data_IF_967167279400
#
_entry.id   IF_967167279400
#
_cell.length_a   1.000
_cell.length_b   1.000
_cell.length_c   1.000
_cell.angle_alpha   90.00
_cell.angle_beta   90.00
_cell.angle_gamma   90.00
#
_symmetry.space_group_name_H-M   'P 1'
#
loop_
_entity.id
_entity.type
_entity.pdbx_description
1 polymer ?
#
# COMPACT_ATOMS: atom_id res chain seq x y z
N UNK A 1 4.11 -4.04 7.69
CA UNK A 1 5.58 -4.33 7.26
C UNK A 1 6.70 -3.54 8.20
N UNK A 2 6.17 -2.24 8.75
CA UNK A 2 7.22 -1.12 9.13
C UNK A 2 6.95 -1.50 10.65
N UNK A 3 6.25 -1.82 11.27
CA UNK A 3 6.00 -2.08 12.62
C UNK A 3 6.39 -3.27 12.70
N UNK A 4 6.34 -4.68 12.00
CA UNK A 4 7.43 -5.35 12.13
C UNK A 4 8.83 -6.08 11.57
N UNK A 5 9.06 -4.57 11.16
CA UNK A 5 10.12 -4.54 11.05
C UNK A 5 10.68 -3.65 11.92
N UNK A 6 10.06 -2.81 12.73
CA UNK A 6 11.01 -1.86 14.11
C UNK A 6 11.23 -3.53 15.36
N UNK A 7 9.29 -3.51 15.42
CA UNK A 7 9.57 -4.77 16.60
C UNK A 7 11.04 -6.07 16.35
N UNK A 8 10.97 -6.35 14.77
CA UNK A 8 12.14 -6.96 14.02
C UNK A 8 14.03 -7.08 14.73
N UNK A 9 14.08 -5.57 14.53
CA UNK A 9 15.18 -4.76 14.61
C UNK A 9 15.42 -4.61 16.53
N UNK A 10 14.41 -4.57 17.02
CA UNK A 10 14.22 -4.53 18.45
C UNK A 10 14.73 -5.91 19.09
N UNK A 11 13.82 -6.96 18.90
CA UNK A 11 14.02 -8.20 19.21
C UNK A 11 15.51 -9.20 18.35
N UNK A 12 15.88 -8.85 17.46
CA UNK A 12 16.83 -9.74 17.27
C UNK A 12 18.39 -9.03 16.62
N UNK A 13 18.51 -7.29 16.61
CA UNK A 13 19.85 -7.33 16.68
C UNK A 13 19.82 -6.39 17.87
N UNK A 14 18.94 -6.57 18.96
CA UNK A 14 19.44 -5.95 19.89
C UNK A 14 20.10 -4.22 19.93
N UNK A 15 19.71 -3.98 18.79
CA UNK A 15 19.97 -2.28 18.21
C UNK A 15 20.02 -1.31 18.93
N UNK A 16 20.50 -0.45 19.66
CA UNK A 16 20.33 0.99 20.46
C UNK A 16 19.37 1.47 19.55
N UNK A 17 18.17 2.03 20.95
CA UNK A 17 17.08 2.60 20.31
C UNK A 17 17.10 3.97 19.51
N UNK A 18 18.51 4.66 19.42
CA UNK A 18 18.57 5.52 18.46
C UNK A 18 18.97 5.40 17.08
N UNK A 19 18.98 4.31 16.72
CA UNK A 19 19.46 3.51 15.37
C UNK A 19 17.92 3.18 15.23
N UNK A 20 16.92 3.32 15.64
CA UNK A 20 15.81 3.28 15.41
C UNK A 20 14.82 3.86 15.04
N UNK A 21 15.17 5.06 15.48
CA UNK A 21 15.08 6.56 15.66
C UNK A 21 15.23 7.31 14.04
N UNK A 22 16.20 6.89 14.07
CA UNK A 22 17.11 7.25 12.75
C UNK A 22 16.28 7.15 11.48
N UNK A 23 16.31 5.05 11.76
CA UNK A 23 15.76 4.91 10.46
C UNK A 23 14.08 5.18 10.17
N UNK A 24 13.21 5.56 11.69
CA UNK A 24 11.92 6.00 11.57
C UNK A 24 11.83 7.13 10.97
N UNK A 25 12.95 8.53 11.27
CA UNK A 25 13.44 9.99 10.56
C UNK A 25 13.44 9.30 9.03
N UNK A 26 14.45 8.40 8.77
CA UNK A 26 14.51 8.35 7.16
C UNK A 26 13.56 8.34 6.12
N UNK A 27 12.43 7.34 6.90
CA UNK A 27 11.60 6.30 6.24
C UNK A 27 10.45 7.85 5.66
N UNK A 28 9.80 8.94 6.33
CA UNK A 28 9.27 9.70 5.33
C UNK A 28 9.89 10.92 4.58
N UNK A 29 11.47 11.40 4.48
CA UNK A 29 12.19 12.02 3.97
C UNK A 29 12.34 11.31 2.63
N UNK A 30 12.69 10.02 2.86
CA UNK A 30 12.77 8.98 1.58
C UNK A 30 11.54 9.30 0.88
N UNK A 31 10.29 9.10 2.07
CA UNK A 31 8.66 8.59 0.70
C UNK A 31 7.89 9.91 0.17
N UNK A 32 8.51 10.74 0.55
CA UNK A 32 8.57 12.22 -0.08
C UNK A 32 9.19 12.00 -1.65
N UNK A 33 10.29 12.00 -1.38
CA UNK A 33 11.03 11.65 -2.24
C UNK A 33 10.99 10.29 -3.68
N UNK A 34 9.96 9.09 -3.11
CA UNK A 34 9.54 8.54 -3.46
C UNK A 34 8.16 8.76 -4.39
N UNK A 35 7.13 9.31 -4.01
CA UNK A 35 6.09 9.59 -4.43
C UNK A 35 6.52 10.58 -6.10
N UNK A 36 7.38 11.59 -5.60
CA UNK A 36 7.44 12.39 -6.44
C UNK A 36 8.57 11.62 -7.69
N UNK A 37 9.25 10.90 -7.74
CA UNK A 37 10.35 10.07 -8.42
C UNK A 37 9.43 9.18 -9.29
N UNK A 38 8.12 8.32 -8.65
CA UNK A 38 7.26 7.61 -9.34
C UNK A 38 6.73 7.89 -10.41
N UNK A 39 5.84 9.36 -9.35
CA UNK A 39 5.55 10.29 -10.47
C UNK A 39 5.42 10.92 -11.55
N UNK A 40 7.11 11.31 -11.41
CA UNK A 40 7.91 11.66 -12.63
C UNK A 40 8.25 10.64 -13.62
N UNK A 41 8.50 9.27 -13.31
CA UNK A 41 8.54 8.17 -13.94
C UNK A 41 7.65 8.14 -14.67
N UNK A 42 5.87 7.77 -14.18
CA UNK A 42 5.03 7.83 -14.79
C UNK A 42 4.71 8.74 -15.85
N UNK A 43 4.74 9.57 -15.80
CA UNK A 43 4.93 10.43 -16.81
C UNK A 43 5.63 10.75 -17.94
N UNK A 44 6.87 9.59 -17.85
CA UNK A 44 7.78 9.54 -19.02
C UNK A 44 7.52 8.46 -19.97
N UNK A 45 7.02 7.71 -18.91
CA UNK A 45 6.42 6.11 -19.76
C UNK A 45 5.06 6.41 -20.25
N UNK A 46 4.15 6.84 -19.64
CA UNK A 46 2.62 6.99 -20.43
C UNK A 46 1.88 5.62 -20.02
N UNK A 47 2.46 5.20 -18.35
CA UNK A 47 1.64 3.79 -18.37
C UNK A 47 0.47 4.11 -17.42
N UNK A 48 -0.26 2.94 -16.96
CA UNK A 48 -1.09 3.02 -16.65
C UNK A 48 -1.39 2.62 -14.96
N UNK A 49 -2.14 3.65 -13.70
CA UNK A 49 -2.23 3.61 -12.63
C UNK A 49 -2.10 1.97 -12.11
N UNK A 50 -3.11 1.29 -12.67
CA UNK A 50 -2.91 0.00 -12.14
C UNK A 50 -1.42 -0.78 -12.15
N UNK A 51 -1.09 -0.37 -13.67
CA UNK A 51 0.15 -1.04 -13.95
C UNK A 51 1.69 -0.38 -12.57
N UNK A 52 1.24 0.76 -12.82
CA UNK A 52 2.33 1.46 -11.50
C UNK A 52 2.08 0.82 -9.93
N UNK A 53 1.04 0.21 -9.64
CA UNK A 53 0.42 -0.25 -8.38
C UNK A 53 0.78 -1.74 -8.06
N UNK A 54 1.24 -2.42 -9.46
CA UNK A 54 1.10 -4.02 -10.07
C UNK A 54 3.06 -3.72 -9.86
N UNK A 55 3.76 -2.88 -10.45
CA UNK A 55 5.18 -2.83 -10.73
C UNK A 55 5.43 -2.56 -8.82
N UNK A 56 4.91 -1.46 -8.47
CA UNK A 56 5.77 -0.62 -6.94
C UNK A 56 5.16 -2.09 -6.11
N UNK A 57 3.88 -2.41 -6.40
CA UNK A 57 3.72 -4.01 -5.08
C UNK A 57 4.68 -5.29 -5.30
N UNK A 58 5.13 -5.33 -6.71
CA UNK A 58 6.23 -6.36 -7.06
C UNK A 58 7.46 -5.67 -6.29
N UNK A 59 8.03 -4.53 -6.57
CA UNK A 59 9.26 -3.82 -5.85
C UNK A 59 9.14 -4.10 -4.10
N UNK A 60 7.91 -3.86 -3.76
CA UNK A 60 7.34 -3.96 -2.23
C UNK A 60 8.12 -5.30 -2.27
N UNK A 61 7.24 -6.50 -3.09
CA UNK A 61 7.77 -7.45 -2.33
C UNK A 61 9.00 -8.57 -2.39
N UNK A 62 9.82 -7.94 -3.18
CA UNK A 62 11.82 -7.80 -2.99
C UNK A 62 12.01 -7.51 -1.57
N UNK A 63 11.52 -6.52 -0.90
CA UNK A 63 11.99 -6.04 0.28
C UNK A 63 11.23 -7.37 1.38
N UNK A 64 10.49 -8.15 2.13
CA UNK A 64 10.21 -9.17 2.56
C UNK A 64 11.69 -10.64 2.36
N UNK A 65 11.20 -10.46 0.62
CA UNK A 65 12.42 -11.57 0.41
C UNK A 65 13.78 -11.29 0.70
N UNK A 66 14.53 -10.00 0.73
CA UNK A 66 15.08 -9.68 1.45
C UNK A 66 15.36 -10.05 2.33
N UNK A 67 14.96 -9.77 3.46
CA UNK A 67 14.74 -9.70 4.66
C UNK A 67 14.67 -11.33 5.35
N UNK A 68 13.44 -12.31 4.42
CA UNK A 68 14.13 -13.60 4.73
C UNK A 68 15.59 -14.24 4.10
N UNK A 69 15.88 -14.06 3.32
CA UNK A 69 17.18 -14.57 3.04
C UNK A 69 18.60 -14.09 3.99
N UNK A 70 18.24 -12.76 4.43
CA UNK A 70 19.19 -13.02 5.78
C UNK A 70 19.25 -13.68 6.58
N UNK A 71 17.90 -14.47 7.29
CA UNK A 71 17.93 -15.99 8.01
C UNK A 71 18.84 -17.21 7.55
N UNK A 72 19.27 -17.13 6.65
CA UNK A 72 20.06 -18.14 6.19
C UNK A 72 21.59 -17.92 6.55
N UNK A 73 21.49 -19.22 7.68
CA UNK A 73 23.27 -19.38 8.43
C UNK A 73 24.21 -19.25 7.62
N UNK A 74 25.12 -18.41 7.15
CA UNK A 74 26.11 -18.33 6.09
C UNK A 74 26.26 -17.16 5.37
N UNK A 75 25.02 -16.28 5.07
CA UNK A 75 24.72 -15.15 3.95
C UNK A 75 25.10 -14.09 5.20
N UNK A 76 26.42 -13.13 4.38
CA UNK A 76 26.77 -11.64 5.55
C UNK A 76 25.70 -10.91 5.34
N UNK A 77 24.59 -11.12 4.45
CA UNK A 77 23.48 -9.86 4.03
C UNK A 77 22.33 -10.05 4.53
N UNK A 78 21.61 -9.48 5.00
CA UNK A 78 20.34 -9.41 5.34
C UNK A 78 19.45 -9.02 6.73
N UNK A 79 19.97 -7.78 6.95
CA UNK A 79 19.89 -7.26 8.59
C UNK A 79 20.72 -7.38 9.37
N UNK A 80 22.08 -7.91 9.22
CA UNK A 80 22.65 -8.25 10.25
C UNK A 80 23.52 -6.88 10.63
N UNK A 81 23.77 -5.69 10.07
CA UNK A 81 24.47 -4.25 10.25
C UNK A 81 23.40 -2.76 10.32
N UNK A 82 23.35 -2.45 10.62
CA UNK A 82 22.95 -0.85 10.88
C UNK A 82 22.68 -0.17 9.64
N UNK A 83 23.66 -0.31 9.11
CA UNK A 83 23.39 0.13 7.70
C UNK A 83 23.03 -0.54 6.62
N UNK A 84 22.48 -1.47 6.78
CA UNK A 84 21.22 -2.51 6.11
C UNK A 84 19.83 -1.91 6.33
N UNK A 85 19.96 -1.61 7.78
CA UNK A 85 18.16 -1.40 8.30
C UNK A 85 18.31 0.13 7.58
N UNK A 86 18.89 1.06 7.52
CA UNK A 86 18.45 2.46 6.93
C UNK A 86 18.22 2.09 5.59
N UNK A 87 19.05 1.70 4.67
CA UNK A 87 19.06 1.23 3.26
C UNK A 87 17.86 0.57 3.09
N UNK A 88 16.65 -0.54 3.75
CA UNK A 88 15.76 -1.38 3.46
C UNK A 88 14.73 -0.27 3.87
N UNK A 89 14.81 0.51 5.27
CA UNK A 89 13.95 1.24 5.79
C UNK A 89 13.46 2.68 4.67
N UNK A 90 14.52 3.32 4.04
CA UNK A 90 15.07 3.81 3.18
C UNK A 90 13.86 3.63 1.62
N UNK A 91 14.59 2.52 1.54
CA UNK A 91 13.78 1.78 0.12
C UNK A 91 12.12 1.51 0.41
N UNK A 92 11.58 1.06 1.80
CA UNK A 92 10.31 0.89 1.95
C UNK A 92 9.46 1.96 2.20
N UNK A 93 10.35 2.74 2.76
CA UNK A 93 9.11 4.28 2.70
C UNK A 93 9.32 4.70 1.24
N UNK A 94 10.15 4.79 0.21
CA UNK A 94 10.37 5.12 -1.15
C UNK A 94 9.12 4.75 -2.08
N UNK A 95 8.84 3.23 -1.46
CA UNK A 95 7.72 2.23 -2.34
C UNK A 95 6.36 2.67 -2.03
N UNK A 96 6.44 2.27 -0.82
CA UNK A 96 4.68 2.78 0.02
C UNK A 96 4.15 3.58 -0.01
N UNK A 97 5.04 4.88 -0.26
CA UNK A 97 4.11 6.21 -0.66
C UNK A 97 3.82 6.04 -1.84
N UNK A 98 4.73 5.49 -2.71
CA UNK A 98 3.93 6.02 -4.08
C UNK A 98 2.80 4.60 -4.14
N UNK A 99 3.13 3.75 -3.63
CA UNK A 99 2.02 2.85 -4.05
C UNK A 99 0.45 2.77 -3.39
N UNK A 100 0.94 4.22 -2.18
CA UNK A 100 -0.54 4.43 -1.91
C UNK A 100 -1.21 5.37 -2.28
N UNK A 101 -0.07 6.49 -3.34
CA UNK A 101 -0.92 7.39 -4.39
C UNK A 101 -1.60 6.92 -4.96
N UNK A 102 -0.86 5.51 -5.55
CA UNK A 102 -1.40 5.29 -7.40
C UNK A 102 -2.64 4.13 -6.93
N UNK A 103 -3.19 3.91 -5.50
CA UNK A 103 -4.28 2.89 -4.90
C UNK A 103 -5.29 3.93 -4.67
N UNK A 104 -4.79 5.28 -4.35
CA UNK A 104 -6.15 6.15 -4.10
C UNK A 104 -6.66 7.00 -5.51
N UNK A 105 -5.91 7.35 -6.58
CA UNK A 105 -6.08 7.87 -8.02
C UNK A 105 -6.42 6.53 -8.76
N UNK A 106 -5.88 5.54 -8.23
CA UNK A 106 -6.70 4.52 -9.23
C UNK A 106 -8.05 3.84 -8.44
N UNK A 107 -8.30 4.51 -7.12
CA UNK A 107 -10.13 4.04 -6.44
C UNK A 107 -10.63 5.68 -7.28
N UNK A 108 -10.05 6.32 -7.34
CA UNK A 108 -11.02 7.79 -7.11
C UNK A 108 -11.63 7.95 -8.81
N UNK A 109 -10.82 6.89 -9.78
CA UNK A 109 -11.13 6.84 -11.09
C UNK A 109 -12.84 5.62 -10.76
N UNK A 110 -12.77 4.94 -10.67
CA UNK A 110 -13.70 4.08 -10.31
C UNK A 110 -15.12 5.09 -9.02
N UNK A 111 -14.79 5.78 -8.55
CA UNK A 111 -16.41 6.36 -8.35
C UNK A 111 -17.18 7.15 -8.80
N UNK A 112 -18.06 6.75 -8.65
CA UNK A 112 -19.62 7.76 -9.44
C UNK A 112 -19.42 9.13 -8.78
N UNK A 113 -19.30 10.10 -9.67
CA UNK A 113 -19.70 11.87 -9.20
C UNK A 113 -21.21 12.17 -8.24
N UNK A 114 -20.80 12.30 -7.41
CA UNK A 114 -21.99 12.58 -7.21
C UNK A 114 -21.96 11.71 -5.30
N UNK A 115 -21.44 10.64 -5.47
CA UNK A 115 -21.54 9.79 -3.75
C UNK A 115 -19.58 9.44 -3.89
N UNK A 116 -18.73 10.49 -4.05
CA UNK A 116 -17.46 10.56 -3.33
C UNK A 116 -16.88 10.29 -1.66
N UNK A 117 -17.71 11.11 -1.28
CA UNK A 117 -17.65 10.84 -0.21
C UNK A 117 -17.89 9.69 0.80
N UNK A 118 -19.20 9.01 0.13
CA UNK A 118 -19.48 7.40 0.52
C UNK A 118 -18.55 6.58 0.46
N UNK A 119 -17.92 6.77 -0.83
CA UNK A 119 -17.03 5.63 -1.35
C UNK A 119 -15.59 5.25 -0.85
N UNK A 120 -15.40 7.10 -1.01
CA UNK A 120 -13.87 7.26 0.51
C UNK A 120 -14.09 6.91 1.68
N UNK A 121 -14.91 7.13 2.49
CA UNK A 121 -15.40 6.94 3.36
C UNK A 121 -15.76 5.21 4.00
N UNK A 122 -15.91 4.54 3.10
CA UNK A 122 -15.73 2.99 2.77
C UNK A 122 -14.59 2.76 2.81
N UNK A 123 -13.87 3.54 1.91
CA UNK A 123 -11.99 3.25 1.36
C UNK A 123 -11.52 3.34 2.77
N UNK A 124 -11.71 4.78 3.50
CA UNK A 124 -10.43 4.51 4.77
C UNK A 124 -11.19 3.82 5.55
N UNK A 125 -12.49 3.20 6.08
CA UNK A 125 -12.95 1.74 7.25
C UNK A 125 -12.29 0.99 6.54
N UNK A 126 -11.77 0.22 5.40
CA UNK A 126 -11.25 -0.60 4.83
C UNK A 126 -9.69 -0.97 5.04
N UNK A 127 -9.28 0.70 4.67
CA UNK A 127 -8.34 0.91 5.02
C UNK A 127 -7.59 0.89 6.48
N UNK A 128 -8.01 1.16 7.41
CA UNK A 128 -7.93 1.22 9.03
C UNK A 128 -7.93 -0.23 9.49
N UNK A 129 -9.23 -0.78 8.33
CA UNK A 129 -9.49 -2.27 9.02
C UNK A 129 -8.17 -2.87 8.69
N UNK A 130 -7.40 -2.76 7.67
CA UNK A 130 -6.07 -3.26 7.45
C UNK A 130 -5.30 -3.01 8.08
N UNK A 131 -4.96 -1.55 9.01
CA UNK A 131 -4.14 -1.56 9.51
C UNK A 131 -3.83 -2.23 10.48
N UNK A 132 -4.65 -2.26 11.56
CA UNK A 132 -4.54 -2.93 12.61
C UNK A 132 -4.35 -4.84 12.87
N UNK A 133 -4.64 -5.07 11.57
CA UNK A 133 -4.67 -6.87 11.38
C UNK A 133 -3.42 -7.00 11.25
N UNK A 134 -2.25 -6.26 10.29
CA UNK A 134 -0.82 -6.69 10.01
C UNK A 134 -0.17 -6.94 11.23
N UNK A 135 -0.31 -5.98 12.16
CA UNK A 135 0.78 -5.59 13.32
C UNK A 135 -0.05 -6.85 14.32
N UNK A 136 -1.40 -7.43 14.45
CA UNK A 136 -1.90 -8.19 15.68
C UNK A 136 -1.96 -9.60 14.70
N UNK A 137 -1.90 -10.14 13.59
CA UNK A 137 -1.30 -11.35 13.03
C UNK A 137 0.11 -11.47 12.81
N UNK A 138 0.88 -10.35 12.86
CA UNK A 138 2.12 -10.55 12.65
C UNK A 138 3.03 -11.22 14.61
N UNK A 139 2.37 -10.45 15.35
CA UNK A 139 2.73 -10.49 16.73
C UNK A 139 2.02 -11.99 17.25
N UNK A 140 0.93 -12.40 16.68
CA UNK A 140 0.41 -13.56 17.69
C UNK A 140 1.73 -14.57 16.70
N UNK A 141 1.75 -14.36 15.24
CA UNK A 141 3.04 -15.75 14.96
C UNK A 141 4.19 -15.54 15.33
N UNK A 142 4.53 -13.93 15.75
CA UNK A 142 5.83 -14.50 16.27
C UNK A 142 5.91 -14.91 17.62
N UNK A 143 4.79 -14.60 18.73
CA UNK A 143 4.90 -15.16 19.74
C UNK A 143 4.23 -16.56 19.81
N UNK A 144 3.76 -17.25 19.03
CA UNK A 144 3.76 -18.71 18.23
C UNK A 144 5.21 -19.44 18.20
N UNK A 145 5.76 -18.70 16.77
CA UNK A 145 6.94 -19.67 16.84
C UNK A 145 8.05 -19.44 16.98
N UNK A 146 8.23 -18.15 18.45
CA UNK A 146 9.64 -17.55 18.84
C UNK A 146 10.93 -17.14 17.98
N UNK A 147 10.02 -17.02 16.65
CA UNK A 147 11.17 -16.58 15.63
C UNK A 147 10.23 -15.56 14.51
N UNK A 148 10.72 -14.48 14.83
CA UNK A 148 10.34 -13.53 14.06
C UNK A 148 10.54 -13.33 12.80
N UNK A 149 10.76 -14.36 11.71
CA UNK A 149 11.14 -14.20 10.41
C UNK A 149 10.10 -15.22 9.97
N UNK A 150 9.26 -15.97 10.33
CA UNK A 150 7.99 -16.33 10.12
C UNK A 150 6.99 -15.38 9.77
N UNK A 151 7.13 -14.18 10.93
CA UNK A 151 6.36 -13.02 10.25
C UNK A 151 6.34 -11.99 8.98
N UNK A 152 7.67 -12.39 8.21
CA UNK A 152 8.22 -11.87 6.81
C UNK A 152 7.21 -12.73 5.83
N UNK A 153 6.99 -14.44 5.78
CA UNK A 153 6.75 -15.07 4.80
C UNK A 153 4.92 -14.59 5.13
N UNK A 154 4.53 -14.61 6.17
CA UNK A 154 2.94 -14.03 6.21
C UNK A 154 2.76 -12.35 5.38
N UNK A 155 3.63 -11.58 5.68
CA UNK A 155 3.73 -10.41 4.85
C UNK A 155 3.93 -11.19 3.51
N UNK A 156 5.21 -11.92 3.09
CA UNK A 156 5.31 -11.20 1.66
C UNK A 156 3.88 -12.40 1.16
N UNK A 157 3.26 -13.58 1.55
CA UNK A 157 1.99 -13.97 1.33
C UNK A 157 1.08 -12.63 1.24
N UNK A 158 0.31 -12.15 2.21
CA UNK A 158 -0.39 -11.09 1.51
C UNK A 158 0.00 -9.71 0.63
N UNK A 159 1.22 -9.24 0.28
CA UNK A 159 1.63 -8.51 -0.71
C UNK A 159 1.12 -9.65 -1.99
N UNK A 160 1.93 -11.15 -2.26
CA UNK A 160 1.30 -11.58 -2.96
C UNK A 160 -0.19 -11.53 -3.77
N UNK A 161 -1.06 -12.23 -2.41
CA UNK A 161 -2.35 -12.06 -2.52
C UNK A 161 -2.89 -10.71 -3.05
N UNK A 162 -2.59 -9.53 -2.81
CA UNK A 162 -2.67 -8.31 -3.04
C UNK A 162 -2.32 -7.74 -4.72
N UNK A 163 -1.25 -8.57 -4.83
CA UNK A 163 -0.71 -8.96 -6.65
C UNK A 163 -2.00 -8.92 -7.36
N UNK A 164 -2.33 -10.35 -6.92
CA UNK A 164 -2.97 -11.26 -7.65
C UNK A 164 -4.37 -10.61 -7.79
N UNK A 165 -4.86 -10.33 -6.48
CA UNK A 165 -6.51 -9.47 -6.46
C UNK A 165 -6.45 -8.61 -7.65
N UNK A 166 -5.16 -7.38 -7.63
CA UNK A 166 -5.06 -6.28 -8.09
C UNK A 166 -5.10 -6.43 -9.56
N UNK A 167 -4.52 -7.65 -9.97
CA UNK A 167 -4.76 -8.27 -11.55
C UNK A 167 -5.84 -8.46 -11.99
N UNK A 168 -7.10 -9.07 -10.79
CA UNK A 168 -8.38 -9.57 -11.67
C UNK A 168 -9.03 -8.53 -11.68
N UNK A 169 -8.57 -7.68 -11.13
CA UNK A 169 -9.53 -6.26 -11.06
C UNK A 169 -9.97 -5.72 -12.64
N UNK A 170 -10.66 -5.18 -12.92
CA UNK A 170 -11.18 -4.59 -14.47
C UNK A 170 -11.45 -2.65 -13.59
N UNK A 171 -10.38 -2.19 -14.14
CA UNK A 171 -10.36 -0.77 -13.77
C UNK A 171 -10.92 -0.40 -14.96
N UNK A 172 -10.86 -0.74 -15.83
CA UNK A 172 -11.56 0.33 -17.59
C UNK A 172 -13.08 0.18 -17.46
N UNK A 173 -13.36 -1.55 -17.08
CA UNK A 173 -15.07 -1.56 -16.89
C UNK A 173 -15.42 -0.77 -15.44
N UNK A 174 -15.14 -0.61 -14.67
CA UNK A 174 -15.20 -0.21 -13.37
C UNK A 174 -15.13 1.16 -13.36
N UNK A 175 -14.15 2.33 -14.39
CA UNK A 175 -14.36 3.44 -15.01
C UNK A 175 -15.83 4.00 -15.64
N UNK A 176 -16.01 3.18 -16.55
CA UNK A 176 -17.16 3.34 -17.30
C UNK A 176 -18.34 3.22 -16.64
N UNK A 177 -18.56 2.07 -15.99
CA UNK A 177 -19.75 1.91 -15.16
C UNK A 177 -20.16 3.37 -14.31
N UNK A 178 -18.69 3.82 -13.42
CA UNK A 178 -19.05 4.97 -12.60
C UNK A 178 -19.70 6.21 -13.72
N UNK A 179 -19.10 6.06 -14.27
CA UNK A 179 -19.62 7.31 -15.65
C UNK A 179 -21.26 7.11 -15.94
N UNK A 180 -21.73 6.03 -16.56
CA UNK A 180 -22.67 5.23 -16.98
C UNK A 180 -24.06 5.89 -15.89
N UNK A 181 -23.43 5.06 -14.44
CA UNK A 181 -24.21 5.33 -13.21
C UNK A 181 -24.42 6.80 -13.22
N UNK A 182 -23.56 7.67 -13.28
CA UNK A 182 -23.46 9.17 -12.52
C UNK A 182 -24.55 9.90 -14.04
N UNK A 183 -24.41 9.31 -15.28
CA UNK A 183 -25.41 9.84 -16.19
C UNK A 183 -26.72 9.53 -16.17
N UNK A 184 -26.96 8.35 -16.00
CA UNK A 184 -28.36 8.16 -15.64
C UNK A 184 -29.10 8.60 -14.26
N UNK A 185 -28.01 9.28 -12.93
CA UNK A 185 -28.55 9.87 -11.77
C UNK A 185 -28.80 11.05 -12.57
N UNK A 186 -28.07 11.80 -12.99
CA UNK A 186 -28.30 12.95 -13.30
C UNK A 186 -29.02 13.14 -14.33
N UNK A 187 -29.59 12.36 -14.79
CA UNK A 187 -30.97 12.63 -16.01
C UNK A 187 -32.58 12.38 -15.34
N UNK A 188 -32.27 11.31 -14.26
CA UNK A 188 -33.34 11.38 -13.40
C UNK A 188 -33.63 12.27 -11.85
N UNK A 189 -32.44 12.76 -11.91
CA UNK A 189 -32.36 13.64 -11.16
C UNK A 189 -33.66 15.35 -12.05
N UNK A 190 -33.07 15.42 -13.26
CA UNK A 190 -33.46 16.75 -14.48
C UNK A 190 -34.72 16.18 -14.06
N UNK A 191 -35.27 15.08 -14.63
CA UNK A 191 -36.48 14.62 -14.82
C UNK A 191 -37.52 14.99 -13.33
N UNK A 192 -36.98 14.32 -12.19
CA UNK A 192 -37.68 15.14 -11.44
C UNK A 192 -38.03 16.50 -10.75
N UNK A 193 -36.71 17.32 -11.18
CA UNK A 193 -36.81 19.03 -11.08
C UNK A 193 -37.58 19.01 -11.87
N UNK A 194 -37.76 19.16 -13.54
CA UNK A 194 -38.81 19.65 -14.06
C UNK A 194 -40.40 18.65 -13.62
N UNK A 195 -40.64 17.71 -13.75
CA UNK A 195 -41.86 17.25 -12.73
C UNK A 195 -42.64 18.25 -11.60
N UNK A 196 -41.24 18.93 -10.75
CA UNK A 196 -41.35 19.71 -9.74
C UNK A 196 -41.70 21.08 -10.22
N UNK A 197 -41.12 21.56 -10.91
CA UNK A 197 -41.35 23.04 -11.60
C UNK A 197 -42.79 22.94 -13.16
N UNK A 198 -43.47 21.89 -12.78
CA UNK A 198 -44.58 21.39 -13.85
C UNK A 198 -46.01 21.47 -12.94
N UNK A 199 -45.95 21.32 -11.59
CA UNK A 199 -46.55 21.08 -10.66
C UNK A 199 -47.04 22.77 -10.45
N UNK A 200 -48.08 23.03 -10.41
CA UNK A 200 -48.58 24.91 -9.52
C UNK A 200 -48.82 25.03 -8.59
#
# INVERSE_FOLDING_TARGET
IQTVAILFCQSALHTGNIQLVIAATITPFTSLLGVYFFLWIQRLVGTTPKTMVMVLASLGALCPIYVLIGGIPGVPIGLKSTTELYIVAAYFGFLVSAISSYCRSTFAQMVPRGHENEFFAFYQITAAGSSWLGPLVTGIISDITLDMRNSFWFILIAIVLGIALMGTVDVEGGRDESVAFSLVERRNSMASRKSDEAEP
#
